data_IF_070494307325
#
_entry.id   IF_070494307325
#
_cell.length_a   1.000
_cell.length_b   1.000
_cell.length_c   1.000
_cell.angle_alpha   90.00
_cell.angle_beta   90.00
_cell.angle_gamma   90.00
#
_symmetry.space_group_name_H-M   'P 1'
#
loop_
_entity.id
_entity.type
_entity.pdbx_description
1 polymer ?
#
# COMPACT_ATOMS: atom_id res chain seq x y z
N UNK A 1 -25.47 16.24 -1.03
CA UNK A 1 -24.47 15.26 -1.06
C UNK A 1 -22.96 15.29 -1.12
N UNK A 2 -22.23 15.20 -0.10
CA UNK A 2 -20.83 15.28 -0.42
C UNK A 2 -20.39 14.04 -1.14
N UNK A 3 -20.21 14.73 -3.15
CA UNK A 3 -19.12 13.24 -3.39
C UNK A 3 -18.11 13.77 -2.87
N UNK A 4 -17.42 12.40 -2.46
CA UNK A 4 -16.22 12.54 -1.82
C UNK A 4 -15.72 11.56 -2.96
N UNK A 5 -14.81 12.45 -3.87
CA UNK A 5 -14.00 11.73 -4.99
C UNK A 5 -13.01 11.16 -4.59
N UNK A 6 -13.09 9.68 -4.72
CA UNK A 6 -11.65 8.91 -4.96
C UNK A 6 -10.76 9.75 -5.02
N UNK A 7 -9.73 9.97 -4.31
CA UNK A 7 -8.44 10.67 -3.98
C UNK A 7 -8.32 11.71 -4.73
N UNK A 8 -8.14 13.00 -4.01
CA UNK A 8 -7.91 14.43 -5.07
C UNK A 8 -6.15 14.45 -5.69
N UNK A 9 -5.72 13.33 -5.96
CA UNK A 9 -3.99 13.46 -6.05
C UNK A 9 -3.85 12.74 -7.17
N UNK A 10 -5.49 11.75 -7.84
CA UNK A 10 -5.26 11.24 -9.20
C UNK A 10 -5.73 12.31 -10.09
N UNK A 11 -5.24 11.69 -11.15
CA UNK A 11 -5.99 11.97 -12.34
C UNK A 11 -7.81 11.82 -12.67
N UNK A 12 -8.68 12.65 -12.26
CA UNK A 12 -10.06 11.89 -11.94
C UNK A 12 -10.14 11.25 -12.59
N UNK A 13 -11.08 10.56 -12.57
CA UNK A 13 -12.02 9.43 -13.62
C UNK A 13 -12.01 10.23 -14.97
N UNK A 14 -11.54 9.39 -15.77
CA UNK A 14 -11.60 10.15 -17.50
C UNK A 14 -12.54 9.42 -17.67
N UNK A 15 -14.16 10.17 -18.24
CA UNK A 15 -15.36 10.12 -18.57
C UNK A 15 -15.41 9.95 -20.21
N UNK A 16 -15.69 9.49 -21.08
CA UNK A 16 -15.83 9.80 -22.44
C UNK A 16 -17.70 9.78 -22.88
N UNK A 17 -17.91 10.70 -23.33
CA UNK A 17 -19.45 10.84 -24.22
C UNK A 17 -19.61 10.02 -25.20
N UNK A 18 -20.83 8.85 -25.33
CA UNK A 18 -20.85 8.11 -26.43
C UNK A 18 -21.86 8.65 -27.28
N UNK A 19 -21.40 8.15 -28.56
CA UNK A 19 -22.82 8.89 -29.57
C UNK A 19 -24.18 8.95 -29.38
N UNK A 20 -25.23 7.84 -28.57
CA UNK A 20 -26.16 7.84 -27.64
C UNK A 20 -26.39 8.80 -26.66
N UNK A 21 -25.17 9.41 -26.41
CA UNK A 21 -25.30 10.61 -25.04
C UNK A 21 -25.30 10.43 -23.95
N UNK A 22 -25.06 9.05 -23.55
CA UNK A 22 -24.45 8.25 -22.25
C UNK A 22 -22.79 8.71 -21.50
N UNK A 23 -22.80 8.77 -20.52
CA UNK A 23 -21.16 8.83 -20.06
C UNK A 23 -20.76 7.53 -20.09
N UNK A 24 -19.39 7.14 -20.90
CA UNK A 24 -19.29 5.78 -20.38
C UNK A 24 -17.36 6.32 -19.98
N UNK A 25 -17.28 5.26 -18.65
CA UNK A 25 -15.88 5.05 -18.80
C UNK A 25 -15.13 4.85 -19.77
N UNK A 26 -14.41 5.25 -20.57
CA UNK A 26 -13.55 4.17 -22.27
C UNK A 26 -13.05 3.07 -21.24
N UNK A 27 -13.44 1.92 -21.45
CA UNK A 27 -12.94 0.80 -21.34
C UNK A 27 -11.19 0.89 -22.04
N UNK A 28 -10.23 0.95 -20.85
CA UNK A 28 -8.98 0.47 -20.97
C UNK A 28 -8.87 -0.93 -21.71
N UNK A 29 -8.32 -0.89 -23.07
CA UNK A 29 -8.25 -2.36 -24.03
C UNK A 29 -7.58 -3.24 -22.95
N UNK A 30 -9.20 -4.23 -22.55
CA UNK A 30 -8.46 -5.36 -22.27
C UNK A 30 -7.52 -5.86 -22.63
N UNK A 31 -6.55 -5.83 -22.06
CA UNK A 31 -5.74 -7.05 -22.47
C UNK A 31 -6.29 -8.22 -22.47
N UNK A 32 -6.13 -8.73 -24.21
CA UNK A 32 -6.66 -9.90 -24.18
C UNK A 32 -6.35 -11.33 -22.95
N UNK A 33 -7.45 -11.67 -22.37
CA UNK A 33 -7.22 -12.60 -21.57
C UNK A 33 -6.54 -13.73 -21.72
N UNK A 34 -5.23 -13.62 -21.82
CA UNK A 34 -4.49 -14.88 -21.43
C UNK A 34 -4.49 -15.47 -20.59
N UNK A 35 -5.74 -16.29 -20.12
CA UNK A 35 -5.97 -16.62 -19.10
C UNK A 35 -5.37 -17.17 -17.75
N UNK A 36 -4.68 -16.43 -16.37
CA UNK A 36 -3.62 -17.10 -16.05
C UNK A 36 -4.48 -17.51 -14.55
N UNK A 37 -4.19 -18.75 -14.74
CA UNK A 37 -4.42 -19.82 -13.51
C UNK A 37 -3.74 -19.49 -12.62
N UNK A 38 -4.24 -19.86 -11.08
CA UNK A 38 -3.60 -19.73 -9.80
C UNK A 38 -2.20 -19.89 -9.92
N UNK A 39 -1.84 -21.13 -10.56
CA UNK A 39 -0.75 -21.79 -10.95
C UNK A 39 0.40 -21.52 -11.77
N UNK A 40 0.15 -19.83 -12.38
CA UNK A 40 1.34 -19.32 -13.09
C UNK A 40 2.17 -18.50 -12.15
N UNK A 41 3.44 -19.01 -13.03
CA UNK A 41 4.67 -18.31 -12.16
C UNK A 41 4.87 -16.30 -11.76
N UNK A 42 5.43 -16.37 -10.70
CA UNK A 42 5.14 -14.85 -10.65
C UNK A 42 5.38 -13.74 -11.68
N UNK A 43 6.49 -14.44 -12.41
CA UNK A 43 6.90 -13.23 -13.59
C UNK A 43 6.06 -13.70 -14.68
N UNK A 44 5.07 -14.47 -14.52
CA UNK A 44 3.88 -14.72 -15.76
C UNK A 44 2.79 -13.18 -15.14
N UNK A 45 2.48 -13.57 -14.02
CA UNK A 45 1.74 -12.90 -13.25
C UNK A 45 1.89 -11.13 -13.06
N UNK A 46 3.05 -11.16 -13.00
CA UNK A 46 3.67 -9.68 -12.75
C UNK A 46 3.67 -9.07 -14.77
N UNK A 47 3.61 -10.11 -15.54
CA UNK A 47 3.62 -9.48 -16.77
C UNK A 47 1.87 -9.21 -17.24
N UNK A 48 1.48 -10.06 -17.01
CA UNK A 48 0.03 -9.96 -17.43
C UNK A 48 -0.50 -8.89 -16.72
N UNK A 49 -0.58 -8.37 -14.95
CA UNK A 49 -1.02 -7.72 -14.54
C UNK A 49 -0.49 -5.82 -14.86
N UNK A 50 1.17 -6.19 -15.60
CA UNK A 50 1.95 -5.16 -15.86
C UNK A 50 2.08 -4.12 -14.84
N UNK A 51 2.76 -5.23 -13.87
CA UNK A 51 3.39 -4.74 -12.58
C UNK A 51 4.27 -3.66 -12.36
N UNK A 52 5.13 -3.78 -13.57
CA UNK A 52 5.97 -2.94 -14.00
C UNK A 52 5.53 -1.25 -14.60
N UNK A 53 4.75 -1.52 -15.32
CA UNK A 53 4.01 -0.62 -15.60
C UNK A 53 3.24 0.64 -15.13
N UNK A 54 2.24 -0.31 -14.15
CA UNK A 54 1.31 -0.17 -13.16
C UNK A 54 1.97 0.86 -11.83
N UNK A 55 3.60 0.82 -11.62
CA UNK A 55 4.59 1.60 -10.90
C UNK A 55 3.83 3.20 -10.90
N UNK A 56 3.50 3.64 -12.27
CA UNK A 56 3.30 4.77 -13.04
C UNK A 56 1.99 5.18 -11.90
N UNK A 57 1.33 4.40 -11.70
CA UNK A 57 -0.37 4.83 -10.82
C UNK A 57 -0.07 4.60 -9.62
N UNK A 58 -0.26 5.76 -8.79
CA UNK A 58 -0.11 6.46 -7.61
C UNK A 58 -0.93 5.29 -6.68
N UNK A 59 -2.32 4.72 -6.79
CA UNK A 59 -3.00 4.45 -6.34
C UNK A 59 -2.68 2.64 -6.15
N UNK A 60 -1.83 2.32 -7.08
CA UNK A 60 -1.28 0.84 -6.91
C UNK A 60 0.14 0.42 -6.73
N UNK A 61 0.63 1.86 -6.91
CA UNK A 61 2.23 1.81 -5.97
C UNK A 61 2.34 1.72 -4.61
N UNK A 62 1.27 1.43 -3.80
CA UNK A 62 1.67 1.60 -2.23
C UNK A 62 1.03 -0.28 -2.34
N UNK A 63 0.55 -0.70 -3.18
CA UNK A 63 0.43 -1.86 -2.75
C UNK A 63 1.56 -2.68 -3.63
N UNK A 64 1.70 -2.25 -4.94
CA UNK A 64 2.71 -3.08 -5.26
C UNK A 64 4.33 -2.53 -4.43
N UNK A 65 4.23 -1.65 -3.76
CA UNK A 65 5.79 -1.65 -2.71
C UNK A 65 5.34 -2.30 -1.80
N UNK A 66 4.53 -2.88 -1.72
CA UNK A 66 4.00 -3.78 -0.26
C UNK A 66 4.44 -5.10 -0.77
N UNK A 67 3.88 -5.39 -1.96
CA UNK A 67 4.49 -7.09 -3.03
C UNK A 67 5.72 -6.85 -3.25
N UNK A 68 6.32 -6.13 -3.06
CA UNK A 68 7.91 -5.68 -3.15
C UNK A 68 8.38 -6.02 -1.86
N UNK A 69 8.77 -5.64 -1.00
CA UNK A 69 8.60 -5.71 0.61
C UNK A 69 8.93 -7.11 1.26
N UNK A 70 7.38 -7.56 1.02
CA UNK A 70 7.36 -9.03 1.11
C UNK A 70 8.58 -10.36 0.34
N UNK A 71 8.26 -10.13 -0.63
CA UNK A 71 9.18 -10.68 -2.11
C UNK A 71 10.78 -10.72 -1.68
N UNK A 72 11.12 -9.50 -0.70
CA UNK A 72 12.50 -9.56 -0.14
C UNK A 72 12.94 -9.62 1.12
N UNK A 73 11.86 -9.36 1.95
CA UNK A 73 12.35 -9.96 2.75
C UNK A 73 11.74 -11.70 3.10
N UNK A 74 11.24 -12.12 2.83
CA UNK A 74 10.79 -13.37 2.93
C UNK A 74 10.83 -14.50 2.25
N UNK A 75 10.95 -14.02 0.90
CA UNK A 75 10.63 -14.87 -0.46
C UNK A 75 11.74 -14.68 -1.64
N UNK A 76 12.65 -13.88 -1.34
CA UNK A 76 13.77 -14.08 -2.33
C UNK A 76 14.41 -14.93 -2.77
N UNK A 77 15.07 -15.95 -1.74
CA UNK A 77 15.57 -17.09 -2.40
C UNK A 77 15.47 -18.46 -2.78
N UNK A 78 13.84 -17.85 -2.53
CA UNK A 78 12.78 -19.15 -3.35
C UNK A 78 11.94 -18.86 -4.39
N UNK A 79 12.58 -17.81 -4.83
CA UNK A 79 12.43 -17.29 -6.30
C UNK A 79 13.45 -17.41 -7.26
N UNK A 80 13.02 -17.90 -8.40
CA UNK A 80 13.24 -18.06 -9.66
C UNK A 80 14.51 -17.07 -10.30
N UNK A 81 15.50 -17.29 -11.26
CA UNK A 81 15.98 -16.03 -11.69
C UNK A 81 15.02 -15.24 -12.81
N UNK A 82 13.81 -15.76 -13.02
CA UNK A 82 13.14 -15.12 -13.76
C UNK A 82 12.27 -13.75 -13.20
N UNK A 83 11.14 -14.35 -12.39
CA UNK A 83 10.95 -13.86 -11.22
C UNK A 83 11.72 -13.22 -10.10
N UNK A 84 13.18 -13.39 -10.00
CA UNK A 84 13.97 -12.37 -9.51
C UNK A 84 13.93 -11.25 -10.41
N UNK A 85 14.42 -11.28 -11.52
CA UNK A 85 14.66 -10.38 -12.81
C UNK A 85 13.22 -9.71 -13.08
N UNK A 86 12.12 -10.05 -13.09
CA UNK A 86 11.13 -9.28 -12.90
C UNK A 86 10.69 -8.82 -11.87
N UNK A 87 10.97 -9.22 -10.87
CA UNK A 87 11.04 -8.02 -9.45
C UNK A 87 12.08 -6.90 -9.31
N UNK A 88 13.49 -6.75 -9.80
CA UNK A 88 14.09 -5.88 -9.94
C UNK A 88 13.91 -4.87 -10.91
N UNK A 89 12.97 -5.28 -12.02
CA UNK A 89 12.56 -4.59 -12.97
C UNK A 89 11.63 -3.87 -12.89
N UNK A 90 10.19 -4.42 -11.87
CA UNK A 90 9.50 -3.37 -11.11
C UNK A 90 10.31 -2.49 -10.26
N UNK A 91 11.00 -2.71 -9.57
CA UNK A 91 12.19 -1.51 -8.51
C UNK A 91 12.32 -0.50 -9.48
N UNK A 92 13.22 -1.10 -10.29
CA UNK A 92 14.04 -0.04 -11.37
C UNK A 92 12.59 1.09 -11.54
N UNK A 93 11.78 0.63 -12.58
CA UNK A 93 10.53 1.22 -12.44
C UNK A 93 9.84 2.04 -11.55
N UNK A 94 9.84 1.97 -10.07
CA UNK A 94 9.38 2.38 -8.88
C UNK A 94 10.73 4.03 -8.32
N UNK A 95 11.74 3.70 -8.53
CA UNK A 95 12.53 4.53 -8.31
C UNK A 95 12.63 5.63 -9.78
N UNK A 96 12.66 5.44 -11.17
CA UNK A 96 12.60 6.32 -12.34
C UNK A 96 11.23 7.21 -11.00
N UNK A 97 9.75 6.66 -10.58
CA UNK A 97 8.75 7.32 -10.64
C UNK A 97 8.88 8.04 -9.74
N UNK A 98 9.26 7.88 -8.30
CA UNK A 98 10.11 8.17 -6.80
C UNK A 98 10.89 9.69 -7.52
N UNK A 99 11.58 9.76 -8.45
CA UNK A 99 12.72 10.54 -8.83
C UNK A 99 12.45 11.35 -10.13
N UNK A 100 10.57 11.11 -10.52
CA UNK A 100 10.21 11.67 -11.51
C UNK A 100 8.87 12.79 -10.57
N UNK A 101 8.06 11.80 -9.82
CA UNK A 101 7.28 12.93 -8.67
C UNK A 101 8.18 13.29 -7.29
N UNK A 102 8.88 13.03 -6.70
CA UNK A 102 9.36 13.52 -5.33
C UNK A 102 8.51 12.50 -4.63
N UNK A 103 7.46 11.89 -5.09
CA UNK A 103 6.85 11.24 -3.83
C UNK A 103 7.48 9.92 -3.04
N UNK A 104 6.93 9.57 -1.86
CA UNK A 104 7.18 8.12 -1.69
C UNK A 104 8.64 7.98 -1.55
N UNK A 105 9.43 8.87 -1.56
CA UNK A 105 11.39 8.90 -1.36
C UNK A 105 11.36 8.13 -0.22
N UNK A 106 11.05 8.49 1.49
CA UNK A 106 11.07 7.48 2.37
C UNK A 106 11.03 6.25 2.50
N UNK A 107 9.54 5.86 1.41
CA UNK A 107 9.41 4.49 1.48
C UNK A 107 10.29 3.90 0.57
N UNK A 108 10.54 4.77 -0.63
CA UNK A 108 11.98 4.06 -1.43
C UNK A 108 13.08 3.78 -0.46
N UNK A 109 13.62 4.54 -0.16
CA UNK A 109 14.74 4.85 0.89
C UNK A 109 14.89 3.36 1.68
N UNK A 110 13.63 3.35 2.50
CA UNK A 110 13.96 1.83 3.39
C UNK A 110 13.33 0.59 3.06
N UNK A 111 12.94 0.50 1.82
CA UNK A 111 13.17 -0.70 0.50
C UNK A 111 14.76 -0.92 0.14
N UNK A 112 15.09 -0.45 -0.68
CA UNK A 112 16.19 0.30 -0.18
C UNK A 112 17.04 -0.40 0.54
N UNK A 113 17.43 0.16 1.81
CA UNK A 113 18.44 0.21 2.67
C UNK A 113 17.90 -1.28 3.31
N UNK A 114 16.64 -1.65 3.25
CA UNK A 114 16.25 -3.26 3.76
C UNK A 114 16.58 -4.61 2.87
N UNK A 115 16.62 -4.36 1.48
CA UNK A 115 17.13 -5.06 0.69
C UNK A 115 19.00 -4.87 0.69
N UNK A 116 19.80 -4.09 0.59
CA UNK A 116 20.73 -3.73 0.92
C UNK A 116 21.30 -4.73 1.95
N UNK A 117 20.78 -4.51 3.44
CA UNK A 117 21.03 -5.53 4.28
C UNK A 117 20.89 -6.87 4.29
N UNK A 118 19.71 -7.30 3.32
CA UNK A 118 19.45 -8.51 3.34
C UNK A 118 20.45 -9.27 2.18
N UNK A 119 20.66 -8.26 1.56
CA UNK A 119 21.88 -9.39 0.71
C UNK A 119 23.08 -9.62 1.45
N UNK A 120 23.28 -7.94 2.28
CA UNK A 120 24.83 -8.00 3.11
C UNK A 120 25.07 -9.40 3.88
N UNK A 121 23.92 -9.52 4.97
CA UNK A 121 23.46 -10.88 5.55
C UNK A 121 24.07 -12.00 5.28
N UNK A 122 23.57 -12.27 3.52
CA UNK A 122 23.61 -13.74 3.56
C UNK A 122 25.18 -13.54 2.33
N UNK A 123 26.10 -12.59 2.75
CA UNK A 123 27.50 -12.61 2.16
C UNK A 123 28.38 -13.71 3.31
N UNK A 124 28.83 -14.66 2.95
CA UNK A 124 29.63 -15.03 1.87
C UNK A 124 28.94 -16.14 0.89
N UNK A 125 28.25 -16.52 2.22
CA UNK A 125 27.33 -17.82 1.39
C UNK A 125 25.73 -17.42 0.38
N UNK A 126 26.65 -17.87 -0.91
CA UNK A 126 26.05 -17.65 -1.99
C UNK A 126 24.86 -18.72 -1.97
N UNK A 127 23.76 -18.57 -1.06
CA UNK A 127 22.61 -19.30 -1.29
C UNK A 127 21.19 -18.89 -1.66
N UNK A 128 21.58 -17.37 -2.39
CA UNK A 128 20.28 -17.00 -3.17
C UNK A 128 21.18 -17.64 -4.96
N UNK A 129 20.00 -18.10 -5.42
CA UNK A 129 19.91 -18.94 -6.64
C UNK A 129 20.35 -17.69 -7.96
N UNK A 130 21.13 -18.01 -8.53
CA UNK A 130 21.83 -16.59 -9.28
C UNK A 130 23.41 -16.64 -9.85
N UNK A 131 23.83 -16.08 -10.76
CA UNK A 131 25.44 -16.19 -11.71
C UNK A 131 25.78 -14.93 -10.66
N UNK A 132 27.05 -14.84 -10.08
CA UNK A 132 27.58 -13.78 -9.06
C UNK A 132 27.67 -12.54 -10.21
N UNK A 133 27.87 -12.37 -11.67
CA UNK A 133 28.04 -11.21 -12.12
C UNK A 133 25.93 -10.66 -12.29
N UNK A 134 25.24 -11.24 -12.32
CA UNK A 134 24.17 -11.12 -11.96
C UNK A 134 23.59 -10.66 -10.34
N UNK A 135 23.99 -10.69 -9.91
CA UNK A 135 24.33 -9.87 -7.77
C UNK A 135 24.86 -8.89 -8.44
N UNK A 136 26.42 -9.37 -8.62
CA UNK A 136 26.98 -7.48 -8.88
C UNK A 136 26.38 -6.80 -9.56
N UNK A 137 25.77 -6.71 -10.68
CA UNK A 137 24.82 -6.08 -11.29
C UNK A 137 23.44 -5.68 -10.46
N UNK A 138 22.82 -6.22 -9.13
CA UNK A 138 21.74 -5.96 -8.60
C UNK A 138 22.72 -4.98 -7.71
N UNK A 139 23.39 -5.30 -6.86
CA UNK A 139 24.04 -4.70 -5.83
C UNK A 139 24.57 -3.24 -6.75
N UNK A 140 25.19 -2.98 -7.37
CA UNK A 140 25.36 -2.03 -8.37
C UNK A 140 24.19 -1.14 -8.55
N UNK A 141 23.22 -1.70 -9.07
CA UNK A 141 22.07 -0.82 -9.16
C UNK A 141 21.50 -0.33 -7.77
N UNK A 142 21.52 -1.09 -6.48
CA UNK A 142 21.18 -0.63 -5.27
C UNK A 142 21.62 0.58 -4.74
N UNK A 143 23.43 0.22 -4.94
CA UNK A 143 24.06 1.98 -4.63
C UNK A 143 23.30 2.28 -5.40
N UNK A 144 23.55 2.81 -6.62
CA UNK A 144 23.07 4.08 -7.89
C UNK A 144 21.96 4.38 -6.82
N UNK A 145 20.67 3.64 -7.04
CA UNK A 145 19.83 3.68 -6.10
C UNK A 145 19.61 4.92 -4.82
N UNK A 146 20.68 4.10 -3.99
CA UNK A 146 21.11 4.88 -2.61
C UNK A 146 21.59 6.40 -2.65
N UNK A 147 22.41 6.39 -3.70
CA UNK A 147 23.14 7.78 -4.15
C UNK A 147 22.11 8.84 -4.67
N UNK A 148 21.25 8.26 -5.84
CA UNK A 148 20.07 9.14 -6.16
C UNK A 148 18.99 9.40 -5.12
N UNK A 149 18.82 8.69 -4.35
CA UNK A 149 17.66 9.15 -3.39
C UNK A 149 18.60 10.13 -2.59
N UNK A 150 19.34 10.26 -1.67
CA UNK A 150 20.32 10.91 -1.00
C UNK A 150 20.81 12.47 -2.13
N UNK A 151 20.87 12.53 -3.69
CA UNK A 151 20.88 13.22 -4.00
C UNK A 151 19.11 14.21 -3.58
N UNK A 152 18.27 13.31 -4.19
CA UNK A 152 16.94 14.40 -4.45
C UNK A 152 16.90 14.85 -2.76
N UNK A 153 17.18 14.22 -1.79
CA UNK A 153 16.49 14.70 -0.24
C UNK A 153 17.33 16.00 -0.10
N UNK A 154 19.00 16.12 -0.74
CA UNK A 154 20.04 17.03 -0.44
C UNK A 154 18.93 18.49 -1.78
N UNK A 155 18.61 17.84 -2.45
CA UNK A 155 17.95 19.32 -3.12
C UNK A 155 16.71 19.90 -3.07
N UNK A 156 16.18 18.80 -2.47
CA UNK A 156 14.75 19.53 -1.36
C UNK A 156 14.85 19.82 -0.38
N UNK A 157 16.23 19.21 0.30
CA UNK A 157 16.27 20.59 1.42
C UNK A 157 17.06 22.14 1.11
N UNK A 158 17.74 21.82 0.10
CA UNK A 158 18.17 23.52 -0.80
C UNK A 158 17.16 24.33 -0.90
N UNK A 159 15.83 23.99 -1.39
CA UNK A 159 14.66 24.40 -2.28
C UNK A 159 13.56 25.52 -1.27
N UNK A 160 14.32 24.65 0.01
CA UNK A 160 13.23 25.64 1.54
C UNK A 160 13.98 26.84 1.97
N UNK A 161 15.17 27.33 1.69
CA UNK A 161 15.65 28.32 2.34
C UNK A 161 15.02 29.46 1.51
N UNK A 162 14.46 29.75 1.02
CA UNK A 162 13.25 30.95 0.13
C UNK A 162 11.96 30.91 -0.37
N UNK A 163 11.53 30.60 1.13
CA UNK A 163 10.27 30.50 1.18
C UNK A 163 9.49 30.70 2.40
N UNK A 164 8.57 31.78 2.39
CA UNK A 164 7.64 32.12 3.19
C UNK A 164 6.58 30.95 3.32
N UNK A 165 6.48 29.30 3.23
CA UNK A 165 6.05 28.49 2.91
C UNK A 165 4.84 28.21 4.30
N UNK A 166 3.90 27.99 4.08
CA UNK A 166 2.99 27.45 5.39
C UNK A 166 3.15 26.26 5.52
N UNK A 167 3.30 26.31 6.61
CA UNK A 167 3.99 24.95 7.20
C UNK A 167 2.77 24.03 8.29
N UNK A 168 3.05 22.68 8.14
CA UNK A 168 1.68 22.04 8.89
C UNK A 168 1.75 22.91 10.42
N UNK A 169 2.15 23.33 10.85
CA UNK A 169 2.34 23.82 11.93
C UNK A 169 1.58 25.01 12.37
N UNK A 170 1.42 25.73 11.02
CA UNK A 170 0.51 26.94 10.56
C UNK A 170 -0.82 26.71 10.60
N UNK A 171 -1.72 25.18 10.34
CA UNK A 171 -2.49 24.77 9.89
C UNK A 171 -3.37 25.34 11.57
N UNK A 172 -4.88 25.47 11.29
CA UNK A 172 -5.24 25.32 12.68
C UNK A 172 -5.84 23.82 12.91
N UNK A 173 -5.97 23.80 14.59
CA UNK A 173 -5.42 22.57 14.98
C UNK A 173 -6.35 21.05 14.23
N UNK A 174 -7.82 22.02 13.76
CA UNK A 174 -8.74 20.84 13.77
C UNK A 174 -8.65 20.66 12.24
N UNK A 175 -7.39 21.19 11.03
CA UNK A 175 -6.93 20.67 10.37
C UNK A 175 -5.64 19.92 9.70
N UNK A 176 -5.10 20.41 11.80
CA UNK A 176 -3.84 19.20 11.63
C UNK A 176 -4.69 17.50 12.41
N UNK A 177 -5.69 17.95 13.09
CA UNK A 177 -6.27 16.59 13.38
C UNK A 177 -7.02 16.06 12.66
N UNK A 178 -7.72 16.82 11.62
CA UNK A 178 -8.06 16.08 10.53
C UNK A 178 -6.92 15.06 9.90
N UNK A 179 -5.39 15.70 9.20
CA UNK A 179 -4.70 15.14 8.78
C UNK A 179 -4.26 13.51 9.34
N UNK A 180 -4.14 14.25 10.66
CA UNK A 180 -3.26 12.83 11.92
C UNK A 180 -4.62 11.80 12.00
N UNK A 181 -5.91 12.33 11.70
CA UNK A 181 -6.83 11.08 12.02
C UNK A 181 -6.97 10.44 10.45
N UNK A 182 -6.24 10.93 9.34
CA UNK A 182 -6.23 9.71 8.13
C UNK A 182 -5.14 9.03 7.88
N UNK A 183 -4.14 9.31 9.15
CA UNK A 183 -2.88 8.51 9.23
C UNK A 183 -3.36 6.67 9.38
N UNK A 184 -3.02 5.78 8.98
CA UNK A 184 -3.24 4.31 9.02
C UNK A 184 -2.52 3.72 9.88
N UNK A 185 -1.59 4.02 10.81
CA UNK A 185 -0.35 3.72 11.40
C UNK A 185 -0.26 4.37 12.71
N UNK A 186 -0.46 3.95 13.98
CA UNK A 186 -0.32 4.29 14.79
C UNK A 186 1.13 4.74 15.58
N UNK A 187 2.22 4.11 14.88
CA UNK A 187 3.34 4.19 14.98
C UNK A 187 3.84 5.89 14.43
N UNK A 188 2.57 5.76 12.89
CA UNK A 188 3.37 7.19 12.61
C UNK A 188 2.58 8.13 12.91
N UNK A 189 1.65 8.39 13.84
CA UNK A 189 0.49 9.08 14.74
C UNK A 189 1.85 9.41 15.67
N UNK A 190 2.19 8.27 16.35
CA UNK A 190 2.96 8.59 17.57
C UNK A 190 4.27 8.92 17.08
N UNK A 191 4.84 9.06 15.78
CA UNK A 191 6.24 9.51 15.37
C UNK A 191 5.75 11.40 14.88
N UNK A 192 4.38 11.75 14.40
CA UNK A 192 4.14 12.97 14.05
C UNK A 192 3.97 13.71 15.57
N UNK A 193 3.39 12.50 16.54
CA UNK A 193 3.43 13.61 17.97
C UNK A 193 4.68 14.15 18.61
N UNK A 194 6.03 13.09 18.33
CA UNK A 194 7.26 13.57 18.33
C UNK A 194 7.58 15.01 18.63
N UNK A 195 7.29 15.65 17.15
CA UNK A 195 7.89 17.19 15.94
C UNK A 195 7.17 18.29 17.30
N UNK A 196 6.55 18.17 17.64
CA UNK A 196 6.22 19.45 18.66
C UNK A 196 5.07 19.33 19.84
N UNK A 197 5.03 19.76 20.43
CA UNK A 197 3.78 19.85 21.69
C UNK A 197 2.50 19.89 21.36
N UNK A 198 2.54 20.62 20.28
CA UNK A 198 0.65 21.16 19.74
C UNK A 198 0.64 19.80 18.89
N UNK A 199 0.82 19.29 18.10
CA UNK A 199 0.82 18.47 17.31
C UNK A 199 1.21 17.12 18.45
N UNK A 200 2.23 16.92 19.40
CA UNK A 200 1.86 15.91 20.57
C UNK A 200 0.26 15.86 21.15
N UNK A 201 -0.25 16.64 21.69
CA UNK A 201 -1.59 17.15 22.32
C UNK A 201 -2.56 16.56 21.01
N UNK A 202 -2.92 16.70 20.04
CA UNK A 202 -3.26 16.26 18.93
C UNK A 202 -3.37 14.75 18.73
N UNK A 203 -2.39 14.18 18.75
CA UNK A 203 -1.63 12.59 18.28
C UNK A 203 -2.37 12.20 19.80
N UNK A 204 -2.60 12.52 20.97
CA UNK A 204 -3.07 12.20 22.15
C UNK A 204 -4.75 11.69 22.11
N UNK A 205 -5.18 12.09 21.31
CA UNK A 205 -6.43 12.73 21.52
C UNK A 205 -7.23 11.16 21.13
N UNK A 206 -8.46 10.90 22.23
CA UNK A 206 -8.97 9.28 21.93
C UNK A 206 -9.73 9.10 20.83
N UNK A 207 -10.38 10.06 20.24
CA UNK A 207 -10.82 9.98 19.09
C UNK A 207 -10.43 9.55 17.87
N UNK A 208 -9.23 10.09 18.41
CA UNK A 208 -7.96 9.26 16.47
C UNK A 208 -7.55 7.92 16.70
N UNK A 209 -7.80 7.93 18.23
CA UNK A 209 -6.89 6.05 18.31
C UNK A 209 -7.70 5.34 18.39
N UNK A 210 -9.44 5.67 18.73
CA UNK A 210 -10.48 4.92 18.77
C UNK A 210 -11.01 4.90 17.51
N UNK A 211 -10.76 5.72 16.47
CA UNK A 211 -11.20 5.88 15.20
C UNK A 211 -10.00 4.46 14.51
N UNK A 212 -8.99 4.48 14.90
CA UNK A 212 -7.66 3.94 14.02
C UNK A 212 -8.30 2.43 14.28
N UNK A 213 -8.75 2.44 15.70
CA UNK A 213 -8.94 1.04 16.05
C UNK A 213 -10.19 0.46 15.65
N UNK A 214 -11.50 1.39 15.09
CA UNK A 214 -12.32 0.70 14.44
C UNK A 214 -12.03 0.53 12.75
N UNK A 215 -11.23 1.41 12.28
CA UNK A 215 -10.73 0.87 11.03
C UNK A 215 -10.10 0.09 10.92
N UNK A 216 -9.12 -0.80 11.47
CA UNK A 216 -8.55 -1.74 11.69
C UNK A 216 -8.96 -3.35 12.17
N UNK A 217 -9.82 -3.09 13.12
CA UNK A 217 -10.24 -4.08 14.06
C UNK A 217 -12.28 -4.02 13.89
N UNK A 218 -12.61 -2.90 13.82
CA UNK A 218 -14.19 -2.57 13.89
C UNK A 218 -15.04 -4.11 12.65
N UNK A 219 -14.72 -4.44 11.59
CA UNK A 219 -14.70 -5.28 10.98
C UNK A 219 -15.39 -4.98 9.37
N UNK A 220 -14.84 -5.99 8.71
CA UNK A 220 -15.28 -6.03 7.38
C UNK A 220 -15.97 -7.40 7.15
N UNK A 221 -17.27 -7.59 6.15
CA UNK A 221 -18.06 -8.37 5.72
C UNK A 221 -17.38 -10.01 5.64
N UNK A 222 -15.85 -9.71 5.46
CA UNK A 222 -15.04 -11.13 4.54
C UNK A 222 -14.38 -11.95 5.26
N UNK A 223 -14.21 -11.64 6.53
CA UNK A 223 -13.49 -12.47 7.20
C UNK A 223 -14.30 -12.89 8.45
N UNK A 224 -15.07 -14.45 9.32
CA UNK A 224 -15.70 -14.27 10.21
C UNK A 224 -15.43 -14.01 11.27
N UNK A 225 -14.40 -14.75 11.81
CA UNK A 225 -13.17 -14.29 12.38
C UNK A 225 -13.58 -12.66 12.99
N UNK A 226 -13.23 -12.08 12.35
CA UNK A 226 -13.20 -10.49 12.37
C UNK A 226 -14.30 -9.58 12.79
N UNK A 227 -15.72 -10.55 12.54
CA UNK A 227 -16.56 -9.98 12.58
C UNK A 227 -17.44 -10.10 14.31
N UNK A 228 -16.65 -11.08 14.86
CA UNK A 228 -16.96 -11.10 16.61
C UNK A 228 -16.41 -9.92 17.29
N UNK A 229 -14.78 -9.53 16.88
CA UNK A 229 -14.16 -9.20 18.11
C UNK A 229 -14.75 -7.34 17.04
N UNK A 230 -14.98 -7.74 15.66
CA UNK A 230 -15.53 -5.87 15.40
C UNK A 230 -16.93 -5.38 15.99
N UNK A 231 -17.94 -6.55 15.95
CA UNK A 231 -18.91 -6.56 17.20
C UNK A 231 -18.64 -6.16 18.57
N UNK A 232 -17.12 -6.52 19.33
CA UNK A 232 -16.74 -6.44 20.58
C UNK A 232 -16.69 -5.14 20.63
N UNK A 233 -15.69 -4.66 19.63
CA UNK A 233 -15.06 -3.38 20.11
C UNK A 233 -16.48 -2.07 19.50
N UNK A 234 -17.46 -2.30 18.58
CA UNK A 234 -18.29 -1.77 18.08
C UNK A 234 -19.58 -1.43 19.28
N UNK A 235 -19.50 -2.66 19.98
CA UNK A 235 -20.23 -2.77 21.45
C UNK A 235 -19.19 -1.86 22.86
N UNK A 236 -18.19 -1.86 22.86
CA UNK A 236 -17.33 -1.43 23.63
C UNK A 236 -17.49 0.49 23.07
N UNK A 237 -17.55 0.73 21.90
CA UNK A 237 -17.31 2.18 21.48
C UNK A 237 -19.08 3.00 21.72
N UNK A 238 -19.92 1.76 21.47
CA UNK A 238 -21.57 2.23 21.79
C UNK A 238 -21.85 2.83 23.19
N UNK A 239 -21.47 1.79 24.17
CA UNK A 239 -21.08 2.30 25.65
C UNK A 239 -20.33 3.36 26.11
N UNK A 240 -19.15 3.80 25.49
CA UNK A 240 -18.72 5.00 25.67
C UNK A 240 -19.21 6.05 25.37
N UNK A 241 -20.51 6.39 24.09
CA UNK A 241 -20.72 7.23 23.80
C UNK A 241 -22.46 7.49 25.31
N UNK A 242 -22.46 6.67 25.80
CA UNK A 242 -23.79 6.70 26.48
C UNK A 242 -23.29 7.00 28.15
N UNK A 243 -22.47 6.33 28.49
CA UNK A 243 -22.43 6.61 30.18
C UNK A 243 -20.58 7.89 30.46
N UNK A 244 -21.32 8.09 31.46
CA UNK A 244 -20.60 9.32 32.25
C UNK A 244 -19.46 8.28 33.12
N UNK A 245 -17.59 8.13 33.11
CA UNK A 245 -16.66 7.51 33.61
C UNK A 245 -16.55 6.26 34.02
N UNK A 246 -17.34 4.85 33.48
CA UNK A 246 -16.76 3.54 33.91
C UNK A 246 -16.08 2.99 33.03
N UNK A 247 -15.70 3.23 31.56
CA UNK A 247 -14.47 2.65 31.21
C UNK A 247 -14.03 3.74 30.28
N UNK A 248 -13.41 4.38 30.48
CA UNK A 248 -11.82 5.37 30.23
C UNK A 248 -10.63 3.86 29.40
N UNK A 249 -11.35 3.55 28.35
CA UNK A 249 -10.73 2.40 27.55
C UNK A 249 -9.60 3.23 26.87
N UNK A 250 -8.33 3.34 27.47
CA UNK A 250 -7.19 3.79 26.76
C UNK A 250 -7.07 3.13 25.06
N UNK A 251 -7.41 4.00 24.49
CA UNK A 251 -7.18 3.41 23.05
C UNK A 251 -6.04 3.55 22.29
N UNK A 252 -5.22 3.86 22.90
CA UNK A 252 -3.87 3.76 21.90
C UNK A 252 -3.31 2.52 22.44
N UNK A 253 -3.13 2.23 24.01
CA UNK A 253 -3.15 0.95 24.48
C UNK A 253 -3.51 -0.37 23.86
N UNK A 254 -5.16 0.19 23.61
CA UNK A 254 -5.63 -1.16 22.76
C UNK A 254 -5.41 -1.10 21.32
N UNK A 255 -5.18 -0.42 21.05
CA UNK A 255 -4.87 -0.38 19.81
C UNK A 255 -3.57 -1.16 19.44
N UNK A 256 -2.12 -0.77 19.90
CA UNK A 256 -1.23 -1.36 19.74
C UNK A 256 -1.17 -3.15 20.68
N UNK A 257 -2.36 -3.50 21.58
CA UNK A 257 -2.20 -4.66 21.93
C UNK A 257 -3.00 -5.60 20.57
N UNK A 258 -4.22 -5.15 20.07
CA UNK A 258 -4.98 -5.58 19.14
C UNK A 258 -4.35 -5.34 18.12
N UNK A 259 -3.13 -5.26 17.50
CA UNK A 259 -1.99 -4.67 16.20
C UNK A 259 -1.18 -6.12 16.54
N UNK A 260 -0.88 -6.32 18.53
CA UNK A 260 0.00 -7.40 18.03
C UNK A 260 -0.97 -8.91 17.99
N UNK A 261 -1.87 -8.72 18.42
CA UNK A 261 -2.74 -9.94 18.63
C UNK A 261 -3.30 -10.77 17.22
N UNK A 262 -3.73 -9.71 16.54
CA UNK A 262 -4.40 -9.87 15.34
C UNK A 262 -4.04 -9.07 14.07
N UNK A 263 -2.86 -8.23 14.18
CA UNK A 263 -2.35 -7.67 12.42
C UNK A 263 -3.26 -6.47 12.15
N UNK A 264 -2.48 -5.71 11.58
CA UNK A 264 -3.34 -4.78 10.29
C UNK A 264 -4.15 -4.81 9.46
N UNK A 265 -5.31 -4.84 9.06
CA UNK A 265 -5.81 -4.52 8.21
C UNK A 265 -5.28 -3.96 6.61
N UNK A 266 -4.61 -4.86 6.07
CA UNK A 266 -4.05 -4.48 4.65
C UNK A 266 -5.25 -3.48 4.00
N UNK A 267 -5.40 -2.40 3.47
CA UNK A 267 -5.82 -1.65 2.39
C UNK A 267 -5.38 -0.21 1.46
N UNK A 268 -5.49 -0.95 0.58
CA UNK A 268 -4.69 -0.22 -0.18
C UNK A 268 -5.91 0.78 -1.62
N UNK A 269 -5.47 1.95 -1.74
CA UNK A 269 -6.01 2.43 -2.83
C UNK A 269 -6.72 2.14 -3.84
N UNK A 270 -5.98 1.29 -4.65
CA UNK A 270 -6.45 -0.07 -5.71
C UNK A 270 -5.66 -1.57 -4.96
N UNK A 271 -6.33 -2.08 -5.30
CA UNK A 271 -6.07 -4.06 -4.79
C UNK A 271 -6.46 -4.61 -6.44
N UNK A 272 -5.37 -5.74 -5.77
CA UNK A 272 -5.52 -7.28 -7.69
C UNK A 272 -7.13 -7.21 -6.23
N UNK A 273 -7.69 -8.13 -7.65
CA UNK A 273 -8.91 -8.80 -7.23
C UNK A 273 -8.85 -10.29 -7.81
N UNK A 274 -9.55 -11.04 -7.12
CA UNK A 274 -9.31 -12.47 -7.68
C UNK A 274 -11.13 -12.91 -8.13
N UNK A 275 -11.70 -13.04 -9.58
CA UNK A 275 -12.31 -13.28 -9.74
C UNK A 275 -13.17 -15.53 -9.04
N UNK A 276 -14.30 -15.22 -8.35
CA UNK A 276 -14.35 -16.17 -7.84
C UNK A 276 -14.99 -17.53 -9.14
N UNK A 277 -15.22 -17.04 -9.87
CA UNK A 277 -15.43 -17.91 -11.13
C UNK A 277 -14.18 -18.58 -12.18
N UNK A 278 -13.88 -17.82 -12.59
CA UNK A 278 -12.74 -17.93 -13.16
C UNK A 278 -11.26 -17.83 -12.63
N UNK A 279 -11.49 -17.86 -11.45
CA UNK A 279 -9.83 -17.75 -10.97
C UNK A 279 -8.86 -16.80 -10.94
N UNK A 280 -8.94 -15.80 -12.18
CA UNK A 280 -8.25 -14.74 -12.89
C UNK A 280 -7.84 -13.53 -11.73
N UNK A 281 -6.87 -13.11 -12.16
CA UNK A 281 -5.98 -11.75 -11.05
C UNK A 281 -6.30 -10.76 -11.92
N UNK A 282 -6.64 -9.85 -11.52
CA UNK A 282 -6.66 -8.09 -12.38
C UNK A 282 -7.05 -6.91 -11.18
N UNK A 283 -6.71 -5.77 -11.50
CA UNK A 283 -6.73 -4.66 -10.97
C UNK A 283 -8.01 -3.96 -10.77
N UNK A 284 -8.36 -3.98 -9.72
CA UNK A 284 -9.63 -2.97 -9.00
C UNK A 284 -10.60 -2.41 -10.55
N UNK A 285 -10.14 -0.94 -10.91
CA UNK A 285 -10.54 -0.50 -11.68
C UNK A 285 -10.42 -0.90 -13.12
N UNK A 286 -9.57 -2.09 -13.56
CA UNK A 286 -9.88 -2.74 -14.60
C UNK A 286 -10.54 -4.09 -14.95
N UNK A 287 -11.74 -3.51 -15.37
CA UNK A 287 -12.76 -4.88 -15.64
C UNK A 287 -12.01 -6.17 -16.46
N UNK A 288 -12.46 -7.38 -16.13
CA UNK A 288 -12.10 -8.66 -16.75
C UNK A 288 -12.92 -9.52 -17.37
N UNK A 289 -13.00 -9.77 -18.20
CA UNK A 289 -14.00 -10.58 -19.25
C UNK A 289 -13.84 -11.89 -19.14
N UNK A 290 -15.19 -12.28 -18.00
CA UNK A 290 -15.20 -13.37 -17.15
C UNK A 290 -15.74 -14.37 -18.34
N UNK A 291 -15.19 -15.46 -19.07
CA UNK A 291 -16.24 -16.33 -19.49
C UNK A 291 -17.50 -17.03 -19.00
N UNK A 292 -17.58 -16.99 -17.87
CA UNK A 292 -18.90 -17.59 -17.10
C UNK A 292 -19.72 -15.94 -17.30
N UNK A 293 -20.12 -15.18 -18.00
CA UNK A 293 -20.82 -13.63 -17.92
C UNK A 293 -22.51 -14.00 -17.89
N UNK A 294 -22.87 -15.27 -17.69
CA UNK A 294 -24.52 -15.83 -17.23
C UNK A 294 -24.87 -15.50 -16.13
N UNK A 295 -22.89 -15.25 -14.87
CA UNK A 295 -23.60 -15.18 -13.64
C UNK A 295 -23.05 -13.94 -13.12
N UNK A 296 -23.44 -12.93 -12.31
CA UNK A 296 -22.52 -12.07 -11.49
C UNK A 296 -21.69 -12.21 -10.88
N UNK A 297 -20.23 -11.69 -11.76
CA UNK A 297 -19.06 -12.03 -10.98
C UNK A 297 -18.94 -11.95 -9.62
N UNK A 298 -18.99 -12.37 -8.46
CA UNK A 298 -17.81 -12.08 -7.41
C UNK A 298 -16.71 -11.79 -7.24
N UNK A 299 -16.14 -10.93 -6.79
CA UNK A 299 -14.76 -10.76 -6.65
C UNK A 299 -14.11 -10.34 -5.34
N UNK A 300 -12.54 -10.89 -5.07
CA UNK A 300 -12.13 -10.67 -3.45
C UNK A 300 -11.08 -10.10 -3.94
N UNK A 301 -11.18 -9.22 -3.13
CA UNK A 301 -9.91 -8.38 -2.90
C UNK A 301 -8.54 -9.33 -2.50
N UNK A 302 -7.23 -9.26 -2.93
CA UNK A 302 -5.89 -9.88 -2.82
C UNK A 302 -5.01 -8.85 -2.01
N UNK A 303 -5.08 -9.45 -0.90
CA UNK A 303 -3.84 -8.56 -0.13
C UNK A 303 -2.98 -8.91 -0.60
N UNK A 304 -1.04 -8.22 -0.63
CA UNK A 304 -0.19 -8.60 -0.96
C UNK A 304 0.61 -9.50 -0.43
N UNK A 305 0.15 -10.19 0.99
CA UNK A 305 1.03 -11.27 1.56
C UNK A 305 0.15 -12.29 0.64
N UNK A 306 -0.94 -12.34 0.57
CA UNK A 306 -1.84 -13.24 -0.01
C UNK A 306 -1.78 -13.74 -1.37
N UNK A 307 -1.46 -12.56 -2.47
CA UNK A 307 -0.86 -13.05 -3.54
C UNK A 307 0.54 -13.15 -3.55
N UNK A 308 1.62 -12.59 -2.43
CA UNK A 308 2.67 -13.67 -2.77
C UNK A 308 2.42 -15.02 -2.49
N UNK A 309 1.86 -15.70 -1.67
CA UNK A 309 1.33 -16.81 -1.28
C UNK A 309 1.14 -17.97 -2.05
N UNK A 310 0.34 -17.32 -2.87
CA UNK A 310 -0.58 -17.83 -4.19
C UNK A 310 0.56 -18.47 -4.94
N UNK A 311 1.48 -17.49 -5.31
CA UNK A 311 2.50 -17.77 -6.53
C UNK A 311 3.37 -18.27 -6.40
N UNK A 312 4.29 -19.01 -5.01
CA UNK A 312 5.05 -19.20 -4.48
C UNK A 312 4.62 -20.30 -3.25
#
# INVERSE_FOLDING_TARGET
MPFIGRDWRADGDQWTKTEIGSWERPRRLSLSSSLLNVNSSLSDVFNALEIANSVSNIRRFNYIAKVVQILFKDKLGELSGNAQRSLFQVIGRMIDMVLKTGDNISLMQRIVTQFHNSIHSAYPFYYYIGSAPLWQRHIEMLTRMQETIKQVQTNMIKTDEDSSKLTFNCLPVEMQREVIRRLDNGTDIVNVGMINSNIYRVSQELLIWRQLCLYHFGGDTQNSNNSKLGEKILGLMRRQQDDIDTNDIDWKNAYFKLKRQYGLREVYAEMIHQCQLCKCLYWQDSNHSCPYETLSPSSIPITPRKLVTMLI
#
